data_IF_194449959955
#
_entry.id   IF_194449959955
#
_cell.length_a   1.000
_cell.length_b   1.000
_cell.length_c   1.000
_cell.angle_alpha   90.00
_cell.angle_beta   90.00
_cell.angle_gamma   90.00
#
_symmetry.space_group_name_H-M   'P 1'
#
loop_
_entity.id
_entity.type
_entity.pdbx_description
1 polymer ?
#
# COMPACT_ATOMS: atom_id res chain seq x y z
N UNK A 1 -3.06 13.19 -0.66
CA UNK A 1 -2.27 12.13 -0.39
C UNK A 1 -2.19 11.38 0.84
N UNK A 2 -1.67 10.15 0.36
CA UNK A 2 -2.37 8.66 0.93
C UNK A 2 -0.94 8.12 1.22
N UNK A 3 -0.66 7.80 2.85
CA UNK A 3 0.55 6.86 2.90
C UNK A 3 0.64 5.66 2.93
N UNK A 4 1.23 5.11 2.23
CA UNK A 4 1.01 3.03 2.28
C UNK A 4 1.63 2.58 3.10
N UNK A 5 0.47 1.74 4.12
CA UNK A 5 1.08 0.59 5.28
C UNK A 5 1.49 -0.57 4.76
N UNK A 6 0.76 -1.15 3.64
CA UNK A 6 1.11 -2.53 3.23
C UNK A 6 1.57 -2.11 2.00
N UNK A 7 2.32 -3.26 1.14
CA UNK A 7 2.75 -3.01 -0.55
C UNK A 7 1.40 -3.37 -0.88
N UNK A 8 1.26 -2.90 -2.31
CA UNK A 8 0.42 -3.31 -3.35
C UNK A 8 0.71 -2.99 -4.55
N UNK A 9 0.08 -3.61 -5.45
CA UNK A 9 0.17 -3.36 -6.58
C UNK A 9 -0.61 -2.84 -7.16
N UNK A 10 -0.89 -1.52 -8.07
CA UNK A 10 -1.83 -0.91 -9.06
C UNK A 10 -1.99 -1.42 -9.99
N UNK A 11 -3.31 -1.96 -10.30
CA UNK A 11 -3.64 -2.38 -11.72
C UNK A 11 -3.77 -1.43 -12.81
N UNK A 12 -4.09 -0.17 -12.15
CA UNK A 12 -4.53 0.78 -13.52
C UNK A 12 -2.97 1.43 -13.93
N UNK A 13 -2.35 1.60 -12.86
CA UNK A 13 -0.49 2.51 -13.64
C UNK A 13 0.42 1.18 -13.70
N UNK A 14 -0.12 -0.07 -13.43
CA UNK A 14 0.72 -1.22 -12.91
C UNK A 14 1.92 -1.50 -12.23
N UNK A 15 2.15 -0.07 -11.80
CA UNK A 15 2.95 0.66 -10.78
C UNK A 15 2.90 -0.43 -9.34
N UNK A 16 3.79 -0.87 -8.44
CA UNK A 16 3.95 -1.68 -7.15
C UNK A 16 4.54 -0.34 -6.06
N UNK A 17 3.92 -0.27 -5.23
CA UNK A 17 3.95 0.71 -3.89
C UNK A 17 3.78 0.26 -2.87
N UNK A 18 5.31 0.60 -2.37
CA UNK A 18 6.05 -0.13 -0.87
C UNK A 18 5.03 0.39 0.21
N UNK A 19 5.53 -0.06 1.28
CA UNK A 19 5.45 0.65 2.43
C UNK A 19 5.97 2.08 2.95
N UNK A 20 5.78 2.55 3.01
CA UNK A 20 6.03 3.63 3.38
C UNK A 20 5.84 4.75 2.03
N UNK A 21 5.55 4.38 1.08
CA UNK A 21 5.33 5.29 -0.57
C UNK A 21 4.12 6.04 -0.13
N UNK A 22 4.28 7.11 -1.21
CA UNK A 22 2.91 7.81 -0.97
C UNK A 22 2.21 7.71 -2.50
N UNK A 23 0.78 7.16 -2.33
CA UNK A 23 0.12 7.17 -3.02
C UNK A 23 -1.26 8.23 -3.14
N UNK A 24 -1.36 8.32 -4.29
CA UNK A 24 -2.62 9.96 -4.68
C UNK A 24 -2.83 9.32 -5.73
N UNK A 25 -3.94 9.49 -5.80
CA UNK A 25 -4.96 9.61 -7.30
C UNK A 25 -6.63 10.21 -7.31
N UNK A 26 -6.92 10.63 -8.11
CA UNK A 26 -7.89 11.42 -7.64
C UNK A 26 -9.70 10.24 -7.49
N UNK A 27 -9.51 9.17 -7.55
CA UNK A 27 -10.37 8.33 -7.67
C UNK A 27 -10.65 7.93 -6.08
N UNK A 28 -11.73 8.54 -5.72
CA UNK A 28 -12.29 8.56 -4.06
C UNK A 28 -12.65 7.27 -3.94
N UNK A 29 -13.22 6.34 -4.59
CA UNK A 29 -13.71 4.83 -4.55
C UNK A 29 -12.41 4.62 -3.71
N UNK A 30 -11.53 4.25 -4.89
CA UNK A 30 -10.41 3.26 -5.08
C UNK A 30 -9.54 3.54 -3.45
N UNK A 31 -9.92 5.33 -3.57
CA UNK A 31 -8.58 5.57 -2.31
C UNK A 31 -9.89 4.63 -1.27
N UNK A 32 -10.73 4.90 -0.51
CA UNK A 32 -11.27 4.12 0.07
C UNK A 32 -11.66 2.61 -0.15
N UNK A 33 -12.08 2.08 -1.00
CA UNK A 33 -11.54 0.61 -1.19
C UNK A 33 -10.04 0.21 -0.23
N UNK A 34 -8.58 0.82 -0.98
CA UNK A 34 -7.36 0.68 -0.27
C UNK A 34 -7.17 1.02 1.28
N UNK A 35 -8.03 1.98 1.77
CA UNK A 35 -8.05 2.14 2.67
C UNK A 35 -8.86 1.37 3.97
N UNK A 36 -10.19 0.35 3.61
CA UNK A 36 -11.10 -0.42 3.78
C UNK A 36 -9.75 -1.65 3.67
N UNK A 37 -9.43 -1.91 2.87
CA UNK A 37 -8.33 -2.75 2.86
C UNK A 37 -7.29 -3.47 3.47
N UNK A 38 -7.18 -2.14 4.28
CA UNK A 38 -6.02 -1.66 5.42
C UNK A 38 -4.23 -1.28 4.63
N UNK A 39 -4.71 -1.43 2.87
CA UNK A 39 -3.51 -1.00 2.29
C UNK A 39 -3.04 0.41 2.79
N UNK A 40 -3.90 1.66 2.95
CA UNK A 40 -3.32 2.93 2.94
C UNK A 40 -3.68 3.68 4.45
N UNK A 41 -2.75 4.45 4.81
CA UNK A 41 -3.63 5.02 6.20
C UNK A 41 -4.98 5.56 6.31
N UNK A 42 -5.48 5.22 7.16
CA UNK A 42 -6.42 6.31 7.24
C UNK A 42 -6.56 7.35 7.88
N UNK A 43 -7.20 8.28 7.07
CA UNK A 43 -6.98 9.98 7.26
C UNK A 43 -7.80 10.46 9.29
N UNK A 44 -7.49 9.52 10.05
CA UNK A 44 -8.31 9.81 11.07
C UNK A 44 -6.83 10.52 12.05
N UNK A 45 -7.23 11.78 12.70
CA UNK A 45 -6.91 12.89 13.09
C UNK A 45 -6.20 11.97 14.33
N UNK A 46 -6.02 10.97 14.72
CA UNK A 46 -5.40 10.38 16.16
C UNK A 46 -4.46 9.26 16.25
N UNK A 47 -3.29 9.79 15.88
CA UNK A 47 -2.21 9.10 17.03
C UNK A 47 -2.14 7.29 16.04
N UNK A 48 -0.83 6.76 16.07
CA UNK A 48 0.02 5.85 14.79
C UNK A 48 -0.09 4.78 15.87
N UNK A 49 -1.88 3.70 15.88
CA UNK A 49 -1.71 2.61 15.83
C UNK A 49 -1.93 1.70 15.42
N UNK A 50 -0.59 0.56 14.79
CA UNK A 50 -1.15 -0.69 14.57
C UNK A 50 0.97 -1.00 14.01
N UNK A 51 1.58 -1.21 15.06
CA UNK A 51 2.63 -2.22 14.97
C UNK A 51 1.95 -3.45 14.35
N UNK A 52 2.72 -4.34 13.58
CA UNK A 52 2.39 -5.75 13.44
C UNK A 52 1.86 -6.23 12.04
N UNK A 53 3.00 -6.33 10.93
CA UNK A 53 2.93 -7.60 10.98
C UNK A 53 4.29 -7.65 9.73
N UNK A 54 5.70 -8.22 10.94
CA UNK A 54 6.54 -9.05 9.98
C UNK A 54 6.13 -10.14 8.96
N UNK A 55 6.19 -10.14 7.96
CA UNK A 55 6.46 -11.34 6.72
C UNK A 55 6.83 -11.08 5.79
N UNK A 56 8.32 -10.85 5.61
CA UNK A 56 9.38 -11.78 4.66
C UNK A 56 9.27 -11.47 3.36
N UNK A 57 11.19 -10.96 2.70
CA UNK A 57 10.71 -10.83 1.42
C UNK A 57 10.79 -12.00 0.61
N UNK A 58 9.86 -11.87 -0.52
CA UNK A 58 9.96 -12.35 -1.71
C UNK A 58 10.31 -11.92 -3.01
N UNK A 59 11.91 -11.58 -2.62
CA UNK A 59 12.68 -11.30 -4.13
C UNK A 59 12.10 -13.38 -4.73
N UNK A 60 11.72 -12.85 -6.14
CA UNK A 60 12.01 -13.92 -6.87
C UNK A 60 11.89 -13.21 -8.49
N UNK A 61 13.20 -12.56 -8.99
CA UNK A 61 13.44 -12.69 -9.73
C UNK A 61 14.44 -13.81 -9.97
N UNK A 62 14.12 -14.62 -11.00
CA UNK A 62 15.36 -15.55 -11.50
C UNK A 62 14.09 -15.54 -12.97
N UNK A 63 14.78 -15.60 -13.96
CA UNK A 63 16.52 -15.29 -14.46
C UNK A 63 16.83 -16.71 -14.73
N UNK A 64 16.74 -16.60 -16.27
CA UNK A 64 17.71 -17.88 -16.62
C UNK A 64 17.56 -19.36 -16.85
N UNK A 65 16.93 -20.41 -17.41
CA UNK A 65 17.53 -20.74 -18.12
C UNK A 65 17.12 -21.12 -19.44
#
# INVERSE_FOLDING_TARGET
>A
MYKVIVPFRDKATKKRYEKGDTFSSDNAERIAFLIEQGRLEQPTKETPKQEETKKAPSKSKKGDK
#
